data_IF_189373626197
#
_entry.id   IF_189373626197
#
_cell.length_a   1.000
_cell.length_b   1.000
_cell.length_c   1.000
_cell.angle_alpha   90.00
_cell.angle_beta   90.00
_cell.angle_gamma   90.00
#
_symmetry.space_group_name_H-M   'P 1'
#
loop_
_entity.id
_entity.type
_entity.pdbx_description
1 polymer ?
#
# COMPACT_ATOMS: atom_id res chain seq x y z
N UNK A 1 8.83 19.21 -5.23
CA UNK A 1 7.51 17.90 -4.86
C UNK A 1 8.36 16.60 -4.95
N UNK A 2 7.19 15.93 -3.66
CA UNK A 2 7.86 14.78 -3.69
C UNK A 2 7.27 13.71 -4.17
N UNK A 3 7.85 12.68 -4.96
CA UNK A 3 6.77 11.80 -5.86
C UNK A 3 6.64 10.66 -5.20
N UNK A 4 5.49 10.73 -5.25
CA UNK A 4 4.67 9.16 -5.08
C UNK A 4 5.03 7.57 -5.14
N UNK A 5 5.78 7.10 -4.25
CA UNK A 5 6.24 5.91 -4.42
C UNK A 5 4.92 4.89 -4.46
N UNK A 6 4.64 3.64 -4.97
CA UNK A 6 3.89 2.38 -4.75
C UNK A 6 4.52 1.20 -4.98
N UNK A 7 3.66 0.25 -4.36
CA UNK A 7 3.44 -1.11 -4.15
C UNK A 7 3.30 -1.73 -4.40
N UNK A 8 2.45 -2.84 -5.21
CA UNK A 8 1.27 -4.04 -5.51
C UNK A 8 1.87 -4.95 -4.62
N UNK A 9 1.03 -5.23 -3.50
CA UNK A 9 0.92 -6.87 -2.93
C UNK A 9 -0.02 -7.65 -2.73
N UNK A 10 -0.22 -8.97 -2.72
CA UNK A 10 -1.32 -10.05 -3.15
C UNK A 10 -2.17 -10.03 -0.83
N UNK A 11 -3.49 -10.10 -1.20
CA UNK A 11 -4.01 -10.53 -0.02
C UNK A 11 -5.24 -11.56 -0.22
N UNK A 12 -6.04 -11.80 1.11
CA UNK A 12 -7.30 -13.10 0.97
C UNK A 12 -8.21 -11.56 0.12
N UNK A 13 -8.00 -10.56 -0.04
CA UNK A 13 -8.97 -9.45 -0.04
C UNK A 13 -8.71 -8.86 -1.69
N UNK A 14 -7.63 -9.18 -2.14
CA UNK A 14 -7.88 -9.36 -4.06
C UNK A 14 -6.00 -8.78 -3.48
N UNK A 15 -5.66 -8.19 -4.89
CA UNK A 15 -4.24 -7.09 -4.60
C UNK A 15 -4.48 -5.66 -3.69
N UNK A 16 -3.86 -5.66 -3.19
CA UNK A 16 -3.38 -4.31 -2.65
C UNK A 16 -2.41 -3.33 -2.70
N UNK A 17 -2.59 -1.70 -3.25
CA UNK A 17 -1.50 -1.16 -3.49
C UNK A 17 -1.54 -0.11 -2.16
N UNK A 18 -0.13 0.11 -1.79
CA UNK A 18 0.49 0.63 -1.23
C UNK A 18 1.08 1.84 -1.46
N UNK A 19 0.82 2.97 -1.47
CA UNK A 19 1.51 4.14 -1.60
C UNK A 19 1.61 5.39 -0.76
N UNK A 20 2.76 5.95 -0.85
CA UNK A 20 3.01 7.40 -0.26
C UNK A 20 4.49 7.87 -0.55
N UNK A 21 4.70 9.38 -0.05
CA UNK A 21 5.64 10.53 -0.21
C UNK A 21 6.78 9.74 0.96
N UNK A 22 7.63 9.50 0.65
CA UNK A 22 8.91 9.42 1.69
C UNK A 22 8.40 8.04 2.09
N UNK A 23 8.09 7.98 3.79
CA UNK A 23 8.09 6.99 4.29
C UNK A 23 6.50 7.13 4.95
N UNK A 24 5.83 8.30 4.55
CA UNK A 24 4.57 8.42 5.09
C UNK A 24 3.79 7.97 3.97
N UNK A 25 3.01 7.23 4.36
CA UNK A 25 1.64 6.13 3.55
C UNK A 25 0.73 7.28 3.53
N UNK A 26 0.21 7.52 1.87
CA UNK A 26 -0.83 8.08 1.71
C UNK A 26 -2.46 7.94 1.28
N UNK A 27 -1.85 6.59 0.96
CA UNK A 27 -2.54 5.62 -0.14
C UNK A 27 -3.00 3.92 0.15
N UNK A 28 -4.05 3.78 0.38
CA UNK A 28 -4.04 1.95 0.56
C UNK A 28 -5.54 1.70 -0.23
N UNK A 29 -4.75 1.17 -1.01
CA UNK A 29 -6.13 1.02 -2.33
C UNK A 29 -6.57 -0.87 -2.58
N UNK A 30 -7.82 -0.94 -2.76
CA UNK A 30 -7.41 -2.23 -3.31
C UNK A 30 -7.92 -2.53 -4.63
N UNK A 31 -7.49 -3.38 -5.60
CA UNK A 31 -7.23 -3.47 -7.04
C UNK A 31 -9.00 -3.95 -7.02
N UNK A 32 -9.43 -3.28 -8.00
CA UNK A 32 -10.82 -3.19 -8.99
C UNK A 32 -11.64 -2.33 -8.09
N UNK A 33 -11.08 -1.01 -6.86
CA UNK A 33 -11.69 0.14 -6.70
C UNK A 33 -12.63 0.96 -7.69
N UNK A 34 -13.94 1.05 -7.78
CA UNK A 34 -14.18 1.51 -8.75
C UNK A 34 -13.82 3.11 -8.97
N UNK A 35 -13.49 3.67 -8.29
CA UNK A 35 -12.90 5.45 -8.01
C UNK A 35 -11.41 5.22 -8.23
N UNK A 36 -10.55 4.37 -8.39
CA UNK A 36 -8.94 4.92 -8.30
C UNK A 36 -8.51 6.23 -7.77
N UNK A 37 -7.38 6.63 -7.35
CA UNK A 37 -6.71 8.20 -7.25
C UNK A 37 -6.29 8.43 -8.96
N UNK A 38 -7.13 9.45 -9.23
CA UNK A 38 -7.00 10.07 -10.58
C UNK A 38 -5.51 10.68 -10.97
N UNK A 39 -4.28 11.10 -9.87
CA UNK A 39 -3.25 10.80 -9.44
C UNK A 39 -1.59 9.38 -9.87
N UNK A 40 -2.63 8.58 -10.14
CA UNK A 40 -2.11 7.43 -9.59
C UNK A 40 -1.07 6.94 -11.11
N UNK A 41 -1.87 8.15 -12.26
CA UNK A 41 -0.36 7.53 -13.61
C UNK A 41 0.87 8.52 -13.53
N UNK A 42 0.95 9.03 -11.96
CA UNK A 42 2.41 9.79 -11.69
C UNK A 42 3.24 8.77 -10.79
N UNK A 43 2.62 7.85 -10.23
CA UNK A 43 3.13 7.66 -8.92
C UNK A 43 4.13 6.09 -9.73
N UNK A 44 5.70 6.01 -9.21
CA UNK A 44 6.32 5.35 -9.27
C UNK A 44 6.39 4.16 -8.59
N UNK A 45 6.94 2.77 -9.31
CA UNK A 45 6.70 1.37 -9.20
C UNK A 45 7.95 1.40 -7.86
N UNK A 46 7.90 0.97 -6.76
CA UNK A 46 9.25 1.04 -5.75
C UNK A 46 8.65 -0.46 -5.21
N UNK A 47 9.14 -1.77 -5.43
CA UNK A 47 8.85 -3.12 -5.15
C UNK A 47 9.75 -3.26 -3.77
N UNK A 48 10.28 -2.30 -3.01
CA UNK A 48 11.01 -1.87 -1.57
C UNK A 48 10.57 -1.01 -0.45
N UNK A 49 9.54 -0.29 -1.80
CA UNK A 49 8.65 0.69 -0.99
C UNK A 49 7.59 0.07 0.46
N UNK A 50 7.91 0.75 1.78
CA UNK A 50 7.16 0.32 2.60
C UNK A 50 7.06 -0.88 3.43
N UNK A 51 8.26 -1.52 3.18
CA UNK A 51 8.46 -2.79 3.87
C UNK A 51 7.70 -2.97 5.33
N UNK A 52 8.14 -2.41 6.57
CA UNK A 52 6.75 -2.13 7.38
C UNK A 52 5.50 -2.74 7.51
N UNK A 53 4.99 -1.70 6.40
CA UNK A 53 3.22 -1.74 6.11
C UNK A 53 3.03 -2.90 5.45
N UNK A 54 3.88 -3.54 4.68
CA UNK A 54 3.71 -5.35 4.14
C UNK A 54 3.95 -5.90 5.00
N UNK A 55 4.56 -5.91 5.90
CA UNK A 55 4.66 -7.02 6.94
C UNK A 55 3.97 -7.05 8.02
N UNK A 56 3.24 -5.52 8.68
CA UNK A 56 2.13 -5.53 9.01
C UNK A 56 0.77 -5.70 8.68
N UNK A 57 0.51 -5.49 7.28
CA UNK A 57 -0.64 -6.11 6.82
C UNK A 57 -0.77 -7.70 6.59
N UNK A 58 0.30 -7.91 6.28
CA UNK A 58 0.53 -9.68 6.55
C UNK A 58 0.37 -10.48 7.17
N UNK A 59 0.98 -9.83 8.52
CA UNK A 59 0.79 -10.73 9.96
C UNK A 59 -0.91 -9.84 10.27
N UNK A 60 -1.72 -8.84 10.07
CA UNK A 60 -3.10 -8.75 10.11
C UNK A 60 -3.62 -10.14 9.27
N UNK A 61 -4.13 -10.03 8.15
CA UNK A 61 -4.58 -11.24 7.21
C UNK A 61 -4.26 -12.11 7.61
N UNK A 62 -2.92 -12.93 7.96
CA UNK A 62 -2.81 -14.25 9.25
C UNK A 62 -3.51 -13.87 10.44
N UNK A 63 -4.40 -12.81 11.19
CA UNK A 63 -4.76 -13.00 12.05
C UNK A 63 -3.82 -12.81 13.53
N UNK A 64 -2.36 -12.72 13.12
CA UNK A 64 -1.05 -12.24 14.59
C UNK A 64 -1.82 -10.89 14.85
N UNK A 65 -2.23 -9.96 13.96
CA UNK A 65 -2.13 -8.50 14.15
C UNK A 65 -3.56 -7.58 14.22
N UNK A 66 -3.73 -6.63 15.31
CA UNK A 66 -5.00 -5.84 15.50
C UNK A 66 -4.82 -4.73 15.31
N UNK A 67 -3.88 -4.14 15.26
CA UNK A 67 -3.36 -2.87 15.60
C UNK A 67 -1.90 -2.58 14.54
N UNK A 68 -2.17 -1.48 13.73
CA UNK A 68 -0.47 -1.21 13.03
C UNK A 68 -0.18 -0.09 13.50
N UNK A 69 0.85 0.03 13.20
CA UNK A 69 2.24 1.35 14.13
C UNK A 69 2.77 1.77 12.60
N UNK A 70 2.36 2.56 11.97
CA UNK A 70 2.35 3.49 10.59
C UNK A 70 2.49 4.79 10.75
#
# INVERSE_FOLDING_TARGET
MQLTRYRTVDSPIGRLTVAGQGDALTNLVIADAAHPPAERSRWVEDKEAFPDVVAQLSAYFAGKRTVFEV
#
